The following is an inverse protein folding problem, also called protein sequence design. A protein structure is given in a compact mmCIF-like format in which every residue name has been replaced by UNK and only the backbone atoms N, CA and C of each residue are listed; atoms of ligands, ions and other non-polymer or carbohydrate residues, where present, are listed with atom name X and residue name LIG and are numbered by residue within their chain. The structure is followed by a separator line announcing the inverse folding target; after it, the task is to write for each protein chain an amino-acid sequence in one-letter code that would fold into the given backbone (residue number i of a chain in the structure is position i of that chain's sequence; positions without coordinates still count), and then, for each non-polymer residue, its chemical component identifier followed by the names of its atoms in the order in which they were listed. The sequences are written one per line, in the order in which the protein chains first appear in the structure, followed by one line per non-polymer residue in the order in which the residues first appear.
data_IF_593986226971
#
_entry.id   IF_593986226971
#
_cell.length_a   1.000
_cell.length_b   1.000
_cell.length_c   1.000
_cell.angle_alpha   90.00
_cell.angle_beta   90.00
_cell.angle_gamma   90.00
#
_symmetry.space_group_name_H-M   'P 1'
#
loop_
_entity.id
_entity.type
_entity.pdbx_description
1 polymer ?
#
# COMPACT_ATOMS: atom_id res chain seq x y z
N UNK A 1 1.76 1.57 20.04
CA UNK A 1 2.02 2.53 19.63
C UNK A 1 2.66 2.26 17.70
N UNK A 2 1.71 2.65 17.05
CA UNK A 2 2.91 3.11 15.86
C UNK A 2 3.82 3.82 15.44
N UNK A 3 4.63 3.44 15.31
CA UNK A 3 6.13 4.29 15.35
C UNK A 3 5.66 5.56 14.63
N UNK A 4 6.43 6.54 15.29
CA UNK A 4 6.38 7.47 13.97
C UNK A 4 6.97 7.27 12.63
N UNK A 5 6.15 7.84 12.13
CA UNK A 5 6.09 7.20 10.39
C UNK A 5 6.96 8.59 9.90
N UNK A 6 9.00 8.47 9.29
CA UNK A 6 9.15 9.68 9.06
C UNK A 6 8.83 9.87 7.62
N UNK A 7 7.49 9.77 7.31
CA UNK A 7 6.82 10.32 6.71
C UNK A 7 5.40 9.96 6.76
N UNK A 8 4.22 11.34 6.16
CA UNK A 8 2.84 11.00 6.20
C UNK A 8 2.11 10.38 5.45
N UNK A 9 1.24 9.60 5.95
CA UNK A 9 0.85 8.53 5.43
C UNK A 9 0.24 8.70 4.49
N UNK A 10 -0.66 9.85 4.22
CA UNK A 10 -1.01 10.29 2.59
C UNK A 10 -0.80 10.35 1.59
N UNK A 11 1.07 10.80 1.82
CA UNK A 11 1.96 10.49 0.70
C UNK A 11 2.44 9.17 0.50
N UNK A 12 2.22 8.26 1.16
CA UNK A 12 2.91 7.02 1.08
C UNK A 12 1.23 6.13 0.15
N UNK A 13 0.22 6.50 0.89
CA UNK A 13 -0.87 6.35 0.64
C UNK A 13 -0.73 6.41 -1.24
N UNK A 14 -0.90 8.01 -1.17
CA UNK A 14 -1.20 8.45 -2.71
C UNK A 14 -0.04 7.88 -3.82
N UNK A 15 1.41 7.54 -3.28
CA UNK A 15 2.33 6.68 -4.16
C UNK A 15 2.04 5.27 -4.27
N UNK A 16 1.44 4.16 -3.02
CA UNK A 16 1.16 2.86 -3.60
C UNK A 16 -0.16 2.79 -4.35
N UNK A 17 -1.02 4.18 -4.24
CA UNK A 17 -1.86 3.88 -5.42
C UNK A 17 -1.72 4.70 -7.05
N UNK A 18 -0.84 5.13 -6.97
CA UNK A 18 -0.10 5.23 -8.40
C UNK A 18 0.76 3.86 -8.70
N UNK A 19 1.26 3.79 -7.81
CA UNK A 19 2.22 2.31 -8.33
C UNK A 19 1.25 1.24 -8.83
N UNK A 20 0.07 1.16 -8.06
CA UNK A 20 -0.74 0.20 -8.31
C UNK A 20 -1.72 0.49 -9.79
N UNK A 21 -2.15 1.56 -9.87
CA UNK A 21 -2.81 2.45 -10.65
C UNK A 21 -1.97 2.00 -12.38
N UNK A 22 -0.84 2.75 -12.17
CA UNK A 22 -0.23 2.89 -13.16
C UNK A 22 1.00 1.22 -13.84
N UNK A 23 0.74 0.57 -12.63
CA UNK A 23 1.48 -0.38 -13.11
C UNK A 23 3.18 -0.31 -13.00
N UNK A 24 3.74 0.82 -12.62
CA UNK A 24 4.92 0.89 -12.84
C UNK A 24 5.93 0.35 -11.56
N UNK A 25 7.29 0.65 -11.53
CA UNK A 25 8.16 0.12 -10.36
C UNK A 25 7.98 1.27 -9.46
N UNK A 26 7.83 0.55 -8.24
CA UNK A 26 7.89 1.17 -6.87
C UNK A 26 8.97 2.65 -6.69
N UNK A 27 10.05 2.51 -7.29
CA UNK A 27 11.06 2.67 -7.08
C UNK A 27 11.10 4.17 -7.96
N UNK A 28 10.09 3.99 -9.07
CA UNK A 28 10.04 4.96 -10.07
C UNK A 28 9.27 6.01 -9.23
N UNK A 29 8.11 5.44 -8.46
CA UNK A 29 7.03 6.24 -7.81
C UNK A 29 7.77 7.24 -6.46
N UNK A 30 8.15 6.09 -6.39
CA UNK A 30 9.03 6.55 -4.50
C UNK A 30 9.68 7.81 -5.08
N UNK A 31 10.76 7.49 -6.33
CA UNK A 31 11.66 9.01 -6.70
C UNK A 31 10.86 10.69 -7.08
N UNK A 32 10.02 10.23 -7.93
CA UNK A 32 8.64 10.93 -7.78
C UNK A 32 8.04 12.07 -7.15
N UNK A 33 7.83 11.35 -5.75
CA UNK A 33 7.31 11.64 -4.56
C UNK A 33 8.95 11.88 -3.71
N UNK A 34 9.80 11.93 -3.61
CA UNK A 34 10.71 11.72 -2.42
C UNK A 34 10.89 11.17 -1.57
N UNK A 35 9.62 9.90 -1.58
CA UNK A 35 9.85 8.56 -0.75
C UNK A 35 11.16 7.95 -0.63
N UNK A 36 11.26 7.15 0.69
CA UNK A 36 12.53 6.14 0.75
C UNK A 36 11.28 5.14 -0.24
N UNK A 37 12.76 4.15 -1.11
CA UNK A 37 11.74 3.63 -1.77
C UNK A 37 11.53 1.75 -1.37
N UNK A 38 12.67 1.84 -0.09
CA UNK A 38 12.72 0.59 0.75
C UNK A 38 11.13 0.47 1.53
N UNK A 39 10.77 1.56 2.59
CA UNK A 39 10.23 2.62 3.26
C UNK A 39 8.29 2.34 1.95
N UNK A 40 8.19 2.59 1.13
CA UNK A 40 7.31 2.31 0.16
C UNK A 40 7.25 0.72 0.01
N UNK A 41 8.03 0.35 -0.65
CA UNK A 41 8.29 -0.68 -1.12
C UNK A 41 7.23 -2.35 0.10
N UNK A 42 7.44 -1.79 1.17
CA UNK A 42 6.98 -2.44 2.35
C UNK A 42 6.12 -2.06 2.41
N UNK A 43 5.50 -0.86 2.16
CA UNK A 43 3.81 -0.62 2.35
C UNK A 43 3.14 -0.71 1.32
N UNK A 44 3.39 -1.36 0.24
CA UNK A 44 2.48 -1.68 -0.89
C UNK A 44 2.60 -3.37 -1.13
N UNK A 45 3.51 -3.91 -0.32
CA UNK A 45 3.29 -5.30 0.01
C UNK A 45 2.45 -5.42 1.11
N UNK A 46 2.64 -4.63 1.99
CA UNK A 46 1.30 -5.06 3.60
C UNK A 46 0.18 -4.29 2.87
N UNK A 47 -0.19 -3.51 2.16
CA UNK A 47 -1.08 -2.92 1.32
C UNK A 47 -1.93 -4.37 0.87
N UNK A 48 -0.86 -4.74 0.00
CA UNK A 48 -1.51 -6.15 -0.96
C UNK A 48 -2.13 -6.77 -0.24
N UNK A 49 -1.27 -7.62 1.10
CA UNK A 49 -1.51 -8.34 2.00
C UNK A 49 -2.96 -8.10 2.20
N UNK A 50 -3.09 -6.58 3.00
CA UNK A 50 -4.37 -6.42 4.01
C UNK A 50 -5.36 -6.53 2.58
N UNK A 51 -5.53 -5.63 1.48
CA UNK A 51 -6.43 -5.80 0.54
C UNK A 51 -6.82 -7.74 0.01
N UNK A 52 -5.46 -8.26 0.40
CA UNK A 52 -5.98 -9.89 0.05
C UNK A 52 -6.78 -10.88 1.07
N UNK A 53 -6.20 -10.06 2.43
CA UNK A 53 -6.45 -10.58 3.54
C UNK A 53 -7.78 -10.19 3.81
N UNK A 54 -9.05 -9.14 3.53
CA UNK A 54 -9.92 -8.48 3.42
C UNK A 54 -10.85 -9.01 2.39
N UNK A 55 -10.48 -9.33 1.11
CA UNK A 55 -10.85 -9.84 0.26
C UNK A 55 -11.41 -11.42 0.83
N UNK A 56 -10.47 -12.00 1.29
CA UNK A 56 -10.75 -13.73 1.89
C UNK A 56 -11.87 -13.25 3.08
N UNK A 57 -12.15 -12.51 3.60
CA UNK A 57 -12.76 -12.71 4.99
C UNK A 57 -14.17 -12.10 4.29
N UNK A 58 -14.12 -10.89 3.17
CA UNK A 58 -15.26 -10.36 2.80
C UNK A 58 -15.91 -11.88 1.45
N UNK A 59 -14.98 -12.70 1.17
CA UNK A 59 -16.03 -13.82 0.40
C UNK A 59 -16.11 -14.41 1.43
N UNK A 60 -15.61 -14.58 2.57
CA UNK A 60 -16.16 -15.99 3.64
C UNK A 60 -17.50 -15.21 4.57
N UNK A 61 -17.74 -13.55 4.02
CA UNK A 61 -18.95 -12.88 4.94
C UNK A 61 -19.99 -13.27 4.28
N UNK A 62 -19.92 -13.07 2.54
CA UNK A 62 -21.17 -13.42 1.85
C UNK A 62 -21.26 -14.48 1.39
N UNK A 63 -21.04 -15.53 2.15
CA UNK A 63 -21.72 -16.94 1.72
C UNK A 63 -22.81 -17.02 2.89
N UNK A 64 -22.72 -16.27 3.61
CA UNK A 64 -24.47 -16.33 4.66
C UNK A 64 -24.92 -15.21 4.53
N UNK A 65 -25.47 -15.13 3.29
CA UNK A 65 -26.92 -13.85 3.56
C UNK A 65 -28.40 -15.20 2.91
#
# INVERSE_FOLDING_TARGET
MRAPRRYPDGLRERAVREVRSTGRPTAHAARDMGLDKEALHGRVRQTEADDGARDDRLATAEQKS
#
